data_IF_964379137412
#
_entry.id   IF_964379137412
#
_cell.length_a   1.000
_cell.length_b   1.000
_cell.length_c   1.000
_cell.angle_alpha   90.00
_cell.angle_beta   90.00
_cell.angle_gamma   90.00
#
_symmetry.space_group_name_H-M   'P 1'
#
loop_
_entity.id
_entity.type
_entity.pdbx_description
1 polymer ?
#
# COMPACT_ATOMS: atom_id res chain seq x y z
N UNK A 1 16.01 -23.43 -4.93
CA UNK A 1 17.24 -23.55 -5.13
C UNK A 1 17.53 -24.64 -4.63
N UNK A 2 18.55 -25.81 -5.49
CA UNK A 2 19.36 -26.95 -4.74
C UNK A 2 20.20 -26.38 -3.37
N UNK A 3 20.14 -26.54 -2.23
CA UNK A 3 21.38 -26.26 -1.16
C UNK A 3 22.21 -27.56 -1.61
N UNK A 4 23.86 -27.09 -2.01
CA UNK A 4 24.56 -28.12 -1.97
C UNK A 4 24.99 -28.03 -0.08
N UNK A 5 25.56 -28.99 0.63
CA UNK A 5 26.40 -29.01 1.75
C UNK A 5 27.37 -30.52 1.66
N UNK A 6 28.56 -30.05 2.44
CA UNK A 6 29.76 -30.42 2.63
C UNK A 6 29.58 -31.25 4.51
N UNK A 7 30.47 -32.23 5.03
CA UNK A 7 30.44 -33.53 6.15
C UNK A 7 31.90 -32.70 6.59
N UNK A 8 31.74 -32.27 8.10
CA UNK A 8 32.73 -32.53 9.13
C UNK A 8 32.08 -32.87 10.51
N UNK A 9 32.72 -33.78 11.01
CA UNK A 9 32.34 -34.51 12.29
C UNK A 9 33.44 -34.22 13.12
N UNK A 10 32.70 -33.82 14.23
CA UNK A 10 33.37 -33.89 15.48
C UNK A 10 32.15 -34.15 16.76
N UNK A 11 31.85 -34.92 17.63
CA UNK A 11 31.07 -35.30 18.85
C UNK A 11 29.83 -34.44 19.00
N UNK A 12 28.94 -35.02 18.56
CA UNK A 12 27.27 -35.53 19.13
C UNK A 12 26.65 -34.27 18.27
N UNK A 13 26.51 -33.40 16.98
CA UNK A 13 25.72 -32.59 16.52
C UNK A 13 25.78 -33.66 15.20
N UNK A 14 24.15 -34.24 15.38
CA UNK A 14 23.14 -34.44 13.97
C UNK A 14 22.99 -34.10 13.22
N UNK A 15 23.23 -33.62 11.68
CA UNK A 15 23.04 -33.03 11.26
C UNK A 15 22.21 -33.31 10.05
N UNK A 16 20.70 -33.02 10.17
CA UNK A 16 19.24 -33.38 9.16
C UNK A 16 19.73 -32.76 8.04
N UNK A 17 19.49 -33.18 6.91
CA UNK A 17 19.22 -33.00 5.15
C UNK A 17 17.93 -33.35 4.76
N UNK A 18 17.12 -31.99 4.11
CA UNK A 18 15.72 -32.49 3.68
C UNK A 18 14.80 -31.89 4.62
N UNK A 19 13.57 -32.75 3.91
CA UNK A 19 12.72 -32.91 5.54
C UNK A 19 13.17 -33.23 6.63
N UNK A 20 13.10 -32.62 7.43
CA UNK A 20 13.23 -32.82 9.32
C UNK A 20 12.68 -34.33 9.05
N UNK A 21 13.15 -35.41 9.63
CA UNK A 21 12.65 -36.36 9.97
C UNK A 21 11.20 -36.60 11.24
N UNK A 22 10.33 -37.20 11.24
CA UNK A 22 9.03 -36.62 11.97
C UNK A 22 8.58 -38.16 13.11
N UNK A 23 9.34 -38.38 14.09
CA UNK A 23 10.03 -36.98 15.12
C UNK A 23 11.23 -36.88 15.10
N UNK A 24 12.12 -35.87 14.69
CA UNK A 24 13.47 -35.63 15.37
C UNK A 24 13.55 -36.62 16.71
N UNK A 25 14.51 -37.57 16.87
CA UNK A 25 15.06 -38.04 18.40
C UNK A 25 16.36 -37.34 18.44
N UNK A 26 16.30 -36.61 19.79
CA UNK A 26 17.58 -35.97 20.31
C UNK A 26 18.16 -37.04 21.46
N UNK A 27 18.93 -37.85 21.69
CA UNK A 27 19.57 -38.67 22.87
C UNK A 27 19.87 -37.87 24.11
N UNK A 28 19.64 -38.26 25.38
CA UNK A 28 19.93 -37.51 26.57
C UNK A 28 21.10 -36.86 26.45
N UNK A 29 21.88 -35.42 26.97
CA UNK A 29 22.86 -35.05 26.41
C UNK A 29 23.61 -35.01 25.00
N UNK A 30 22.60 -34.75 24.18
CA UNK A 30 22.90 -34.92 22.30
C UNK A 30 22.21 -33.22 22.09
N UNK A 31 22.87 -32.88 20.89
CA UNK A 31 21.78 -31.29 20.14
C UNK A 31 22.06 -31.49 18.69
N UNK A 32 21.27 -31.17 18.42
CA UNK A 32 21.03 -31.13 16.14
C UNK A 32 21.06 -29.65 15.78
N UNK A 33 21.81 -29.63 14.89
CA UNK A 33 21.90 -28.43 14.11
C UNK A 33 21.14 -28.78 12.92
N UNK A 34 20.60 -27.58 12.71
CA UNK A 34 20.09 -27.76 11.05
C UNK A 34 20.43 -26.09 10.54
N UNK A 35 20.99 -26.69 9.26
CA UNK A 35 21.30 -24.96 8.96
C UNK A 35 20.08 -24.55 7.70
N UNK A 36 19.56 -23.07 8.20
CA UNK A 36 19.04 -22.21 7.41
C UNK A 36 19.15 -22.00 5.72
N UNK A 37 20.44 -21.34 5.41
CA UNK A 37 20.84 -21.52 4.35
C UNK A 37 21.61 -20.13 4.84
N UNK A 38 22.18 -19.19 3.64
CA UNK A 38 21.73 -18.04 3.69
C UNK A 38 20.79 -17.40 3.70
N UNK A 39 20.79 -16.49 4.11
CA UNK A 39 19.17 -15.75 4.66
C UNK A 39 19.76 -14.15 3.98
N UNK A 40 19.04 -13.29 3.53
CA UNK A 40 18.77 -11.93 3.42
C UNK A 40 18.28 -11.41 4.50
N UNK A 41 18.59 -9.79 4.84
CA UNK A 41 18.13 -9.07 5.97
C UNK A 41 16.58 -8.74 5.88
N UNK A 42 15.86 -8.83 6.39
CA UNK A 42 14.37 -8.92 6.34
C UNK A 42 13.64 -10.23 5.53
N UNK A 43 14.81 -11.48 5.71
CA UNK A 43 13.74 -12.85 5.32
C UNK A 43 12.69 -12.81 6.40
N UNK A 44 11.43 -13.01 6.41
CA UNK A 44 10.56 -13.81 7.22
C UNK A 44 10.94 -15.35 7.56
N UNK A 45 11.18 -16.09 8.58
CA UNK A 45 11.56 -17.31 8.79
C UNK A 45 9.99 -17.67 9.82
N UNK A 46 9.88 -18.74 9.72
CA UNK A 46 8.05 -19.46 10.56
C UNK A 46 9.04 -20.58 11.07
N UNK A 47 9.04 -20.51 12.53
CA UNK A 47 9.36 -21.88 12.77
C UNK A 47 7.53 -22.30 13.87
N UNK A 48 7.79 -23.93 12.78
CA UNK A 48 7.07 -24.72 14.34
C UNK A 48 7.53 -25.93 14.83
N UNK A 49 7.45 -25.84 16.13
CA UNK A 49 7.67 -26.96 17.04
C UNK A 49 6.41 -27.70 17.84
N UNK A 50 7.09 -28.88 17.96
CA UNK A 50 5.90 -29.41 19.60
C UNK A 50 6.69 -30.54 20.04
N UNK A 51 7.37 -30.32 20.80
CA UNK A 51 8.59 -30.89 21.84
C UNK A 51 7.47 -31.75 23.07
N UNK A 52 8.39 -32.96 23.52
CA UNK A 52 8.07 -33.95 24.63
C UNK A 52 8.43 -33.48 26.07
N UNK A 53 9.80 -32.51 25.57
CA UNK A 53 10.39 -32.44 26.97
C UNK A 53 10.96 -30.95 26.67
N UNK A 54 11.65 -30.05 27.73
CA UNK A 54 11.82 -29.13 27.96
C UNK A 54 13.49 -29.15 27.05
N UNK A 55 13.68 -28.28 26.16
CA UNK A 55 14.79 -27.66 25.23
C UNK A 55 15.33 -26.67 24.98
N UNK A 56 16.38 -26.12 24.67
CA UNK A 56 16.96 -25.04 23.89
C UNK A 56 16.80 -24.53 22.72
N UNK A 57 16.19 -23.82 21.91
CA UNK A 57 15.85 -23.50 20.63
C UNK A 57 16.80 -22.16 20.75
N UNK A 58 17.64 -22.34 19.97
CA UNK A 58 19.04 -21.31 19.32
C UNK A 58 19.16 -20.54 18.45
N UNK A 59 19.43 -19.77 17.58
CA UNK A 59 19.45 -19.43 16.10
C UNK A 59 20.88 -18.75 16.15
N UNK A 60 22.20 -19.41 15.26
CA UNK A 60 23.01 -19.07 15.12
C UNK A 60 23.49 -18.47 14.23
N UNK A 61 24.17 -17.30 14.11
CA UNK A 61 25.17 -16.46 13.04
C UNK A 61 26.27 -17.75 12.72
N UNK A 62 26.01 -17.96 10.89
CA UNK A 62 27.88 -18.48 10.81
C UNK A 62 28.95 -18.38 11.75
N UNK A 63 29.29 -17.50 12.36
CA UNK A 63 30.56 -16.66 12.97
C UNK A 63 30.27 -16.74 14.52
N UNK A 64 29.02 -17.08 14.84
CA UNK A 64 28.76 -17.06 16.33
C UNK A 64 29.09 -18.77 16.81
N UNK A 65 28.53 -19.34 15.56
CA UNK A 65 28.00 -21.12 15.66
C UNK A 65 29.90 -21.89 16.22
N UNK A 66 30.69 -21.29 16.24
CA UNK A 66 31.85 -22.31 16.35
C UNK A 66 32.20 -21.59 17.65
N UNK A 67 31.40 -20.39 18.65
CA UNK A 67 31.78 -20.84 20.29
C UNK A 67 30.97 -21.44 20.76
N UNK A 68 29.82 -21.76 20.37
CA UNK A 68 29.15 -23.21 20.76
C UNK A 68 29.63 -24.63 20.93
N UNK A 69 29.97 -24.40 19.49
CA UNK A 69 30.42 -26.19 18.94
C UNK A 69 32.11 -26.47 19.67
N UNK A 70 32.73 -25.24 20.35
CA UNK A 70 34.07 -25.25 21.36
C UNK A 70 34.00 -25.15 22.86
N UNK A 71 32.62 -25.49 23.16
CA UNK A 71 32.22 -24.84 24.71
C UNK A 71 32.52 -23.68 25.25
N UNK A 72 32.67 -22.79 24.38
CA UNK A 72 32.88 -21.17 24.82
C UNK A 72 31.96 -20.47 25.19
N UNK A 73 31.65 -19.34 26.10
CA UNK A 73 30.13 -18.81 26.35
C UNK A 73 30.01 -18.19 24.99
N UNK A 74 28.75 -18.11 25.37
CA UNK A 74 28.07 -17.80 23.44
C UNK A 74 26.86 -17.10 23.98
N UNK A 75 26.43 -16.89 24.97
CA UNK A 75 25.29 -15.76 25.15
C UNK A 75 25.06 -14.14 25.03
N UNK A 76 25.39 -14.55 23.92
CA UNK A 76 25.49 -12.84 23.42
C UNK A 76 24.55 -12.39 21.81
N UNK A 77 24.01 -11.14 21.82
CA UNK A 77 23.28 -10.67 20.56
C UNK A 77 24.37 -10.77 19.53
N UNK A 78 25.95 -10.57 19.90
CA UNK A 78 26.86 -10.50 18.89
C UNK A 78 26.90 -12.21 18.33
N UNK A 79 26.96 -13.32 19.02
CA UNK A 79 26.77 -14.43 17.89
C UNK A 79 25.17 -15.46 18.04
N UNK A 80 23.86 -14.97 18.74
CA UNK A 80 22.44 -15.34 18.06
C UNK A 80 21.98 -14.77 17.57
N UNK A 81 20.37 -15.01 17.44
CA UNK A 81 19.56 -14.03 16.99
C UNK A 81 18.64 -13.82 18.24
N UNK A 82 18.76 -13.24 19.01
CA UNK A 82 18.44 -13.06 20.87
C UNK A 82 16.95 -12.96 20.71
N UNK A 83 16.31 -12.49 19.63
CA UNK A 83 15.16 -12.27 19.71
C UNK A 83 13.91 -13.46 19.26
N UNK A 84 15.15 -14.30 19.17
CA UNK A 84 14.68 -16.10 18.48
C UNK A 84 14.97 -16.93 19.48
N UNK A 85 15.54 -16.60 20.63
CA UNK A 85 16.24 -17.48 21.65
C UNK A 85 15.62 -18.11 22.57
N UNK A 86 15.28 -19.69 22.68
CA UNK A 86 14.43 -19.77 23.81
C UNK A 86 14.96 -20.73 24.64
N UNK A 87 14.99 -21.01 25.90
CA UNK A 87 16.00 -21.78 26.68
C UNK A 87 15.14 -22.87 27.40
N UNK A 88 13.86 -22.85 27.33
CA UNK A 88 13.41 -23.56 28.31
C UNK A 88 11.42 -24.32 27.87
N UNK A 89 11.68 -24.18 26.30
CA UNK A 89 11.14 -24.44 25.49
C UNK A 89 10.55 -26.13 25.69
N UNK A 90 9.29 -25.95 25.74
CA UNK A 90 8.41 -27.40 25.76
C UNK A 90 6.72 -27.27 25.12
N UNK A 91 6.58 -28.59 24.82
CA UNK A 91 5.01 -28.34 23.97
C UNK A 91 5.29 -27.42 22.31
N UNK A 92 4.18 -27.31 21.97
CA UNK A 92 3.86 -26.41 20.56
C UNK A 92 3.90 -25.50 20.75
N UNK A 93 4.77 -24.55 19.64
CA UNK A 93 4.58 -23.15 19.57
C UNK A 93 5.17 -22.84 18.09
N UNK A 94 4.31 -22.24 17.44
CA UNK A 94 4.57 -21.24 16.50
C UNK A 94 4.95 -19.85 16.38
N UNK A 95 5.95 -19.31 15.49
CA UNK A 95 6.22 -17.84 15.37
C UNK A 95 6.65 -17.55 14.06
N UNK A 96 6.74 -16.71 13.68
CA UNK A 96 8.04 -15.58 12.71
C UNK A 96 8.96 -15.32 13.61
N UNK A 97 10.03 -15.32 12.37
CA UNK A 97 11.06 -14.35 12.88
C UNK A 97 11.78 -14.07 11.94
N UNK A 98 11.90 -12.09 11.96
CA UNK A 98 12.83 -11.45 10.65
C UNK A 98 14.25 -11.55 10.96
N UNK A 99 15.09 -11.79 10.11
CA UNK A 99 16.40 -11.38 9.85
C UNK A 99 16.72 -10.55 9.86
N UNK A 100 17.64 -9.97 10.88
CA UNK A 100 17.75 -8.73 11.46
C UNK A 100 18.31 -7.90 10.40
N UNK A 101 17.99 -6.51 9.94
CA UNK A 101 17.85 -5.75 8.62
C UNK A 101 19.44 -4.48 8.92
N UNK A 102 19.65 -4.27 10.12
CA UNK A 102 20.93 -3.80 10.15
C UNK A 102 22.28 -4.76 9.88
N UNK A 103 22.53 -5.70 9.22
CA UNK A 103 23.54 -6.67 8.67
C UNK A 103 23.13 -7.10 7.16
N UNK A 104 24.37 -7.66 6.59
CA UNK A 104 24.47 -8.19 5.31
C UNK A 104 23.97 -9.63 5.19
N UNK A 105 23.66 -10.29 4.19
CA UNK A 105 23.14 -11.70 4.63
C UNK A 105 23.93 -12.50 4.45
N UNK A 106 23.68 -13.64 5.29
CA UNK A 106 24.50 -14.30 6.49
C UNK A 106 24.13 -15.44 6.86
N UNK A 107 24.87 -16.59 6.90
CA UNK A 107 24.44 -18.18 6.77
C UNK A 107 23.83 -18.28 8.52
N UNK A 108 22.96 -18.89 8.62
CA UNK A 108 22.01 -19.15 9.99
C UNK A 108 21.72 -20.33 9.67
N UNK A 109 22.04 -20.61 11.49
CA UNK A 109 21.96 -22.34 12.09
C UNK A 109 20.96 -22.01 13.50
N UNK A 110 20.14 -23.10 13.24
CA UNK A 110 19.50 -23.67 14.35
C UNK A 110 19.31 -24.51 15.14
N UNK A 111 20.11 -24.57 16.44
CA UNK A 111 20.37 -25.62 16.90
C UNK A 111 18.88 -26.07 18.76
N UNK A 112 18.66 -27.39 18.47
CA UNK A 112 17.75 -27.85 19.07
C UNK A 112 18.47 -28.64 20.15
N UNK A 113 18.79 -27.75 21.32
CA UNK A 113 19.79 -28.43 22.39
C UNK A 113 19.14 -29.32 23.35
N UNK A 114 19.86 -30.32 23.79
CA UNK A 114 19.20 -31.35 25.10
C UNK A 114 20.86 -31.66 25.40
N UNK A 115 21.84 -30.88 25.56
CA UNK A 115 22.78 -30.82 25.83
C UNK A 115 22.62 -30.11 27.48
N UNK A 116 23.72 -30.27 28.74
CA UNK A 116 24.05 -29.66 29.55
C UNK A 116 25.79 -29.36 29.01
N UNK A 117 25.32 -27.72 28.35
CA UNK A 117 26.37 -26.95 27.21
C UNK A 117 27.11 -26.66 28.36
N UNK A 118 28.10 -26.85 28.47
CA UNK A 118 29.39 -25.75 29.16
C UNK A 118 29.76 -24.16 28.96
N UNK A 119 29.27 -24.12 28.11
CA UNK A 119 29.12 -22.64 27.29
C UNK A 119 27.93 -21.70 27.50
N UNK A 120 26.43 -22.03 28.25
CA UNK A 120 25.57 -22.08 28.45
C UNK A 120 25.45 -20.82 29.70
N UNK A 121 26.43 -20.47 30.49
CA UNK A 121 26.19 -20.30 32.20
C UNK A 121 25.48 -21.13 33.10
N UNK A 122 25.21 -22.25 32.74
CA UNK A 122 24.20 -23.27 33.79
C UNK A 122 22.94 -22.62 33.71
N UNK A 123 22.29 -22.02 32.34
CA UNK A 123 21.22 -21.46 32.04
C UNK A 123 20.63 -22.40 31.17
N UNK A 124 19.53 -22.60 30.94
CA UNK A 124 18.74 -23.30 30.05
C UNK A 124 18.59 -24.92 30.16
N UNK A 125 17.97 -25.65 29.32
CA UNK A 125 17.99 -27.06 29.31
C UNK A 125 19.02 -27.98 29.40
N UNK A 126 19.17 -28.33 30.83
CA UNK A 126 20.29 -28.97 31.20
C UNK A 126 19.98 -31.10 29.91
N UNK A 127 19.32 -31.15 29.53
CA UNK A 127 18.92 -32.41 29.11
C UNK A 127 18.51 -33.52 30.51
N UNK A 128 19.01 -34.53 30.54
CA UNK A 128 18.17 -35.59 31.60
C UNK A 128 17.36 -36.24 30.81
N UNK A 129 16.70 -36.50 29.96
CA UNK A 129 16.00 -37.37 29.44
C UNK A 129 16.22 -36.91 27.70
N UNK A 130 15.83 -38.04 26.77
CA UNK A 130 15.78 -37.99 24.80
C UNK A 130 14.43 -37.36 24.93
N UNK A 131 14.81 -36.17 23.99
CA UNK A 131 13.79 -35.13 23.48
C UNK A 131 13.01 -35.74 22.68
N UNK A 132 12.02 -35.68 22.11
CA UNK A 132 11.23 -36.38 21.08
C UNK A 132 10.01 -35.29 20.47
N UNK A 133 10.56 -34.35 18.80
CA UNK A 133 9.94 -32.93 18.51
C UNK A 133 9.12 -33.27 17.47
N UNK A 134 8.72 -32.43 16.98
CA UNK A 134 8.43 -32.36 15.24
C UNK A 134 9.02 -30.71 15.23
N UNK A 135 9.59 -30.36 13.87
CA UNK A 135 10.15 -29.09 13.90
C UNK A 135 9.83 -28.91 12.35
N UNK A 136 9.32 -27.78 12.15
CA UNK A 136 8.99 -27.35 10.10
C UNK A 136 9.40 -26.01 10.60
N UNK A 137 10.29 -25.87 8.90
CA UNK A 137 10.43 -24.59 8.94
C UNK A 137 10.06 -24.30 7.77
N UNK A 138 9.36 -22.64 7.56
CA UNK A 138 8.40 -22.45 6.04
C UNK A 138 9.35 -20.88 5.91
N UNK A 139 8.72 -20.24 4.64
CA UNK A 139 8.73 -19.31 4.49
C UNK A 139 7.89 -18.45 4.15
N UNK A 140 7.10 -17.47 5.04
CA UNK A 140 5.61 -17.33 4.65
C UNK A 140 5.44 -16.31 3.16
N UNK A 141 4.83 -16.26 2.86
CA UNK A 141 4.69 -15.40 1.88
C UNK A 141 4.10 -13.46 2.71
N UNK A 142 4.81 -12.86 1.98
CA UNK A 142 4.27 -11.82 2.46
C UNK A 142 2.83 -11.21 1.63
N UNK A 143 2.28 -9.85 1.93
CA UNK A 143 1.36 -8.96 0.70
C UNK A 143 2.90 -8.00 0.71
N UNK A 144 2.43 -7.18 -0.38
CA UNK A 144 3.11 -6.28 -1.65
C UNK A 144 3.22 -5.22 0.16
N UNK A 145 2.47 -4.56 0.71
CA UNK A 145 2.86 -3.87 1.84
C UNK A 145 2.85 -4.40 3.02
N UNK A 146 3.84 -5.31 3.65
CA UNK A 146 4.07 -5.67 4.78
C UNK A 146 4.72 -4.83 5.46
N UNK A 147 4.39 -4.25 6.83
CA UNK A 147 5.01 -3.35 7.26
C UNK A 147 5.70 -3.67 8.48
N UNK A 148 5.45 -4.72 9.30
CA UNK A 148 5.54 -5.59 10.39
C UNK A 148 5.21 -6.97 9.96
N UNK A 149 6.61 -7.52 10.42
CA UNK A 149 6.45 -9.39 10.06
C UNK A 149 7.19 -9.55 11.78
N UNK A 150 7.17 -9.77 12.98
CA UNK A 150 8.28 -10.30 13.31
C UNK A 150 7.59 -10.81 15.07
N UNK A 151 8.43 -11.46 15.71
CA UNK A 151 8.66 -11.41 16.94
C UNK A 151 8.30 -10.93 18.44
N UNK A 152 7.71 -10.50 18.92
CA UNK A 152 7.61 -9.25 20.45
C UNK A 152 7.72 -9.85 21.45
N UNK A 153 8.45 -9.15 22.11
CA UNK A 153 9.15 -9.98 23.69
C UNK A 153 8.37 -8.37 24.44
N UNK A 154 7.94 -8.48 25.40
CA UNK A 154 7.57 -7.98 26.56
C UNK A 154 7.58 -8.53 27.74
N UNK A 155 8.38 -7.65 28.73
CA UNK A 155 8.53 -8.31 29.94
C UNK A 155 6.51 -7.34 30.57
N UNK A 156 6.87 -8.02 31.94
CA UNK A 156 5.69 -7.78 32.84
C UNK A 156 5.46 -6.28 33.23
N UNK A 157 4.49 -5.78 32.71
CA UNK A 157 4.01 -4.34 32.85
C UNK A 157 4.92 -3.47 32.38
N UNK A 158 4.72 -4.21 30.77
CA UNK A 158 5.43 -3.36 29.48
C UNK A 158 4.86 -3.36 28.27
N UNK A 159 5.46 -1.98 27.68
CA UNK A 159 4.79 -2.13 26.00
C UNK A 159 5.66 -1.61 24.94
N UNK A 160 5.67 -1.96 23.97
CA UNK A 160 6.52 -0.95 22.81
C UNK A 160 5.56 -0.68 21.53
N UNK A 161 6.32 0.53 20.92
CA UNK A 161 5.15 0.90 19.83
C UNK A 161 5.99 -0.31 18.86
N UNK A 162 5.07 -0.83 17.61
CA UNK A 162 5.97 -1.75 16.99
C UNK A 162 6.63 -1.23 15.02
N UNK A 163 5.40 -0.13 14.82
CA UNK A 163 5.92 0.54 13.52
C UNK A 163 6.53 1.99 13.61
N UNK A 164 6.90 2.05 12.52
CA UNK A 164 7.22 3.77 12.06
C UNK A 164 5.65 4.45 11.60
N UNK A 165 5.36 5.47 12.59
CA UNK A 165 3.93 6.28 12.78
C UNK A 165 3.55 6.87 11.26
N UNK A 166 4.91 7.24 10.27
CA UNK A 166 5.04 7.61 8.97
C UNK A 166 4.58 6.46 8.36
N UNK A 167 4.56 5.29 8.20
CA UNK A 167 4.23 4.19 7.49
C UNK A 167 3.00 3.45 8.04
N UNK A 168 2.20 4.50 8.92
CA UNK A 168 0.53 4.72 9.09
C UNK A 168 0.01 5.44 8.66
N UNK A 169 0.77 7.01 7.86
CA UNK A 169 -0.26 7.68 7.59
C UNK A 169 -0.74 7.33 6.17
N UNK A 170 -1.98 6.84 6.57
CA UNK A 170 -2.81 6.15 5.01
C UNK A 170 -3.86 7.16 4.61
N UNK A 171 -4.62 6.47 3.08
CA UNK A 171 -5.41 7.03 2.87
C UNK A 171 -6.72 6.24 2.99
N UNK A 172 -7.84 7.34 3.56
CA UNK A 172 -9.04 6.75 3.64
C UNK A 172 -9.09 5.50 2.73
N UNK A 173 -9.97 4.69 3.33
CA UNK A 173 -10.50 3.30 2.62
C UNK A 173 -9.00 1.92 2.70
N UNK A 174 -8.02 2.43 3.17
CA UNK A 174 -7.14 1.44 2.79
C UNK A 174 -7.10 0.66 4.49
N UNK A 175 -7.10 -0.44 3.77
CA UNK A 175 -7.25 -1.70 5.26
C UNK A 175 -5.93 -2.11 5.49
N UNK A 176 -6.16 -2.49 6.98
CA UNK A 176 -4.87 -2.42 7.98
C UNK A 176 -5.12 -4.09 8.33
N UNK A 177 -4.70 -5.18 8.03
CA UNK A 177 -5.11 -6.45 8.96
C UNK A 177 -3.51 -6.38 10.17
N UNK A 178 -4.22 -6.64 11.31
CA UNK A 178 -2.99 -6.96 12.30
C UNK A 178 -3.73 -8.39 12.79
N UNK A 179 -2.53 -9.05 12.71
CA UNK A 179 -2.34 -10.79 13.09
C UNK A 179 -1.76 -10.64 14.41
N UNK A 180 -2.12 -12.08 14.95
CA UNK A 180 -1.26 -12.03 15.89
C UNK A 180 -0.99 -13.86 16.08
N UNK A 181 0.06 -14.19 16.57
CA UNK A 181 0.45 -15.56 16.97
C UNK A 181 0.79 -15.50 18.01
N UNK A 182 0.30 -16.15 19.67
CA UNK A 182 0.78 -16.17 20.41
C UNK A 182 1.80 -17.14 20.30
N UNK A 183 2.67 -17.08 21.83
CA UNK A 183 3.71 -17.99 22.21
C UNK A 183 3.75 -18.14 23.62
N UNK A 184 3.69 -17.07 24.49
CA UNK A 184 3.76 -16.60 25.90
C UNK A 184 2.76 -15.47 25.93
N UNK A 185 2.05 -15.25 27.37
CA UNK A 185 1.01 -14.39 28.15
C UNK A 185 0.18 -14.32 27.10
N UNK A 186 -0.44 -12.99 27.60
CA UNK A 186 -1.54 -12.40 27.52
C UNK A 186 -1.68 -11.14 26.60
N UNK A 187 -0.95 -10.89 25.59
CA UNK A 187 -0.87 -9.51 25.31
C UNK A 187 -2.38 -9.00 24.29
N UNK A 188 -1.85 -7.38 24.36
CA UNK A 188 -2.38 -6.46 23.63
C UNK A 188 -1.86 -5.85 22.05
N UNK A 189 -2.83 -5.80 21.29
CA UNK A 189 -2.52 -5.07 20.32
C UNK A 189 -3.56 -4.08 19.72
N UNK A 190 -2.90 -2.71 19.54
CA UNK A 190 -4.44 -1.83 19.35
C UNK A 190 -3.73 -0.82 18.39
N UNK A 191 -4.26 -0.04 17.74
CA UNK A 191 -3.78 1.19 17.00
C UNK A 191 -4.68 2.88 17.56
N UNK A 192 -3.76 3.73 17.90
CA UNK A 192 -3.85 5.17 18.73
C UNK A 192 -3.55 6.20 17.45
N UNK A 193 -4.68 7.30 17.61
CA UNK A 193 -3.96 8.32 17.62
C UNK A 193 -3.30 9.05 18.18
N UNK A 194 -2.74 10.29 17.89
CA UNK A 194 -1.85 10.88 18.62
C UNK A 194 -2.37 11.62 20.36
N UNK A 195 -3.58 11.95 20.49
CA UNK A 195 -4.05 12.08 21.70
C UNK A 195 -4.25 11.01 22.49
N UNK A 196 -4.78 10.19 21.86
CA UNK A 196 -4.83 8.69 22.43
C UNK A 196 -3.76 7.90 22.76
N UNK A 197 -2.15 7.93 22.40
CA UNK A 197 -1.06 7.63 22.92
C UNK A 197 -0.69 8.49 23.91
N UNK A 198 -0.92 9.94 23.81
CA UNK A 198 -0.48 10.22 25.11
C UNK A 198 -1.42 10.33 25.78
N UNK A 199 -2.89 10.12 26.10
CA UNK A 199 -3.32 9.44 27.15
C UNK A 199 -2.68 8.20 28.11
N UNK A 200 -2.70 7.39 27.53
CA UNK A 200 -2.03 5.89 27.26
C UNK A 200 -0.71 6.11 27.68
N UNK A 201 -0.20 6.69 27.29
CA UNK A 201 1.47 6.97 27.91
C UNK A 201 1.28 7.61 29.25
N UNK A 202 0.57 8.40 29.36
CA UNK A 202 0.35 8.80 30.72
C UNK A 202 -0.26 8.30 32.15
N UNK A 203 -1.00 6.95 31.30
CA UNK A 203 -1.45 6.04 32.60
C UNK A 203 -2.94 6.43 32.75
N UNK A 204 -3.66 7.45 32.07
CA UNK A 204 -5.10 7.76 32.46
C UNK A 204 -5.54 6.23 31.71
N UNK A 205 -7.05 6.00 32.31
CA UNK A 205 -8.12 4.90 31.82
C UNK A 205 -9.53 5.72 31.97
N UNK A 206 -10.24 4.88 30.73
CA UNK A 206 -10.33 4.46 29.83
C UNK A 206 -10.61 4.33 28.02
N UNK A 207 -10.54 3.71 27.55
CA UNK A 207 -10.73 3.73 26.00
C UNK A 207 -10.46 4.10 25.02
N UNK A 208 -8.69 4.63 24.94
CA UNK A 208 -7.92 4.98 24.19
C UNK A 208 -7.52 4.53 23.23
N UNK A 209 -8.27 3.50 22.41
CA UNK A 209 -7.85 3.06 21.19
C UNK A 209 -9.28 3.33 19.60
N UNK A 210 -8.68 3.60 18.73
CA UNK A 210 -9.26 3.24 17.81
C UNK A 210 -9.90 2.23 17.61
N UNK A 211 -11.54 2.43 17.44
CA UNK A 211 -12.61 1.00 17.74
C UNK A 211 -12.61 0.23 16.82
N UNK A 212 -12.11 -0.52 16.78
CA UNK A 212 -12.47 -2.37 15.88
C UNK A 212 -10.50 -2.07 15.70
N UNK A 213 -10.22 -1.37 16.12
CA UNK A 213 -8.32 -1.57 15.37
C UNK A 213 -7.36 -2.55 16.99
N UNK A 214 -8.15 -3.22 17.11
CA UNK A 214 -7.59 -4.00 18.33
C UNK A 214 -7.51 -5.19 18.18
N UNK A 215 -6.72 -6.30 19.22
CA UNK A 215 -6.54 -7.35 19.28
C UNK A 215 -6.32 -7.33 20.66
N UNK A 216 -7.26 -7.78 21.87
CA UNK A 216 -7.22 -8.29 22.90
C UNK A 216 -6.95 -9.68 23.51
N UNK A 217 -6.16 -9.74 24.80
CA UNK A 217 -5.99 -11.06 25.66
C UNK A 217 -5.48 -11.96 24.56
N UNK A 218 -4.45 -11.87 23.61
CA UNK A 218 -4.05 -12.48 22.80
C UNK A 218 -3.48 -13.80 22.88
N UNK A 219 -4.06 -14.93 22.98
CA UNK A 219 -4.52 -16.01 23.72
C UNK A 219 -4.21 -17.53 23.02
N UNK A 220 -4.97 -16.72 21.74
CA UNK A 220 -5.11 -17.77 20.42
C UNK A 220 -4.58 -17.23 19.04
N UNK A 221 -4.25 -17.67 17.92
CA UNK A 221 -3.97 -16.75 16.91
C UNK A 221 -5.29 -16.35 16.22
N UNK A 222 -5.34 -14.76 16.02
CA UNK A 222 -6.39 -14.31 15.35
C UNK A 222 -5.63 -13.34 14.64
N UNK A 223 -6.76 -12.29 13.88
CA UNK A 223 -6.82 -11.56 13.24
C UNK A 223 -7.53 -10.13 13.27
N UNK A 224 -7.62 -8.63 13.12
CA UNK A 224 -8.37 -8.13 12.92
C UNK A 224 -8.06 -7.00 11.53
N UNK A 225 -9.20 -6.55 10.68
CA UNK A 225 -8.76 -5.78 9.70
C UNK A 225 -9.57 -5.30 9.60
N UNK A 226 -8.88 -3.65 10.32
CA UNK A 226 -9.90 -2.37 10.34
C UNK A 226 -9.66 -1.28 8.78
N UNK A 227 -10.61 -0.66 8.96
CA UNK A 227 -10.31 0.30 7.32
C UNK A 227 -10.62 1.30 7.97
N UNK A 228 -9.71 2.00 7.51
CA UNK A 228 -8.91 3.51 7.70
C UNK A 228 -10.04 4.49 7.29
N UNK A 229 -10.64 5.10 8.09
CA UNK A 229 -12.23 5.90 8.12
C UNK A 229 -11.49 7.33 7.80
N UNK A 230 -12.63 8.40 7.20
CA UNK A 230 -11.87 10.03 7.22
C UNK A 230 -11.38 10.53 7.94
N UNK A 231 -12.11 9.99 9.43
CA UNK A 231 -11.59 10.64 10.73
C UNK A 231 -10.30 10.20 11.15
N UNK A 232 -9.53 8.92 10.63
CA UNK A 232 -8.21 8.61 10.74
C UNK A 232 -7.24 8.70 9.65
N UNK A 233 -7.49 9.07 8.24
CA UNK A 233 -6.88 9.14 7.01
C UNK A 233 -5.93 10.39 7.13
N UNK A 234 -4.76 10.60 6.51
CA UNK A 234 -3.77 11.57 6.55
C UNK A 234 -3.14 12.01 7.13
N UNK A 235 -3.84 11.33 8.88
CA UNK A 235 -2.18 11.67 9.82
C UNK A 235 -1.71 10.60 10.19
N UNK A 236 -0.74 10.73 11.25
CA UNK A 236 0.14 9.13 11.88
C UNK A 236 -0.76 8.71 12.65
N UNK A 237 -0.61 7.41 12.94
CA UNK A 237 -1.42 6.55 13.53
C UNK A 237 -0.03 5.67 14.36
N UNK A 238 -0.28 5.14 15.53
CA UNK A 238 0.76 4.54 16.51
C UNK A 238 0.26 3.05 16.52
N UNK A 239 0.90 1.77 16.56
CA UNK A 239 0.61 0.47 16.35
C UNK A 239 1.19 0.34 17.77
N UNK A 240 1.15 -0.24 19.01
CA UNK A 240 1.37 -0.68 20.50
C UNK A 240 1.16 -2.16 20.27
N UNK A 241 1.94 -2.71 20.82
CA UNK A 241 2.22 -3.95 21.43
C UNK A 241 2.57 -3.60 23.20
N UNK A 242 1.04 -4.35 23.80
CA UNK A 242 0.58 -4.16 25.14
C UNK A 242 0.90 -5.15 26.17
N UNK A 243 1.79 -5.09 27.01
CA UNK A 243 1.62 -6.49 28.13
C UNK A 243 1.54 -5.61 29.77
N UNK A 244 0.75 -4.39 30.13
CA UNK A 244 0.53 -4.16 30.73
C UNK A 244 -0.92 -4.21 31.25
N UNK A 245 -1.65 -3.63 32.51
CA UNK A 245 -3.03 -4.02 32.60
C UNK A 245 -4.02 -3.40 31.93
N UNK A 246 -4.78 -3.75 31.13
CA UNK A 246 -5.93 -3.26 30.60
C UNK A 246 -5.52 -3.03 28.74
N UNK A 247 -6.27 -2.43 28.38
CA UNK A 247 -7.73 -1.82 28.28
C UNK A 247 -9.15 -2.99 28.49
N UNK A 248 -9.92 -2.69 29.08
CA UNK A 248 -11.03 -3.64 29.08
C UNK A 248 -11.01 -4.27 27.91
N UNK A 249 -10.75 -6.19 28.89
CA UNK A 249 -10.89 -7.13 28.09
C UNK A 249 -10.07 -7.29 27.74
N UNK A 250 -8.34 -6.64 27.66
CA UNK A 250 -7.16 -7.38 27.29
C UNK A 250 -6.45 -7.69 28.84
N UNK A 251 -5.29 -8.25 28.36
CA UNK A 251 -4.75 -8.44 29.51
C UNK A 251 -4.45 -7.96 30.57
N UNK A 252 -3.54 -8.52 32.04
CA UNK A 252 -3.09 -8.24 33.07
C UNK A 252 -1.58 -7.78 33.37
N UNK A 253 -0.54 -8.20 32.41
CA UNK A 253 0.31 -7.62 32.25
C UNK A 253 1.02 -8.40 33.51
N UNK A 254 1.02 -9.38 33.93
CA UNK A 254 1.32 -10.24 34.90
C UNK A 254 2.20 -11.29 35.07
N UNK A 255 2.48 -11.40 33.44
CA UNK A 255 3.52 -12.23 33.04
C UNK A 255 4.10 -11.60 31.78
N UNK A 256 5.72 -12.59 31.46
CA UNK A 256 6.30 -11.92 30.35
C UNK A 256 5.26 -12.30 29.21
N UNK A 257 5.21 -11.74 27.89
CA UNK A 257 4.46 -12.00 26.79
C UNK A 257 5.61 -11.83 25.92
N UNK A 258 4.84 -13.22 24.84
CA UNK A 258 6.38 -13.54 23.46
C UNK A 258 5.31 -13.66 22.73
N UNK A 259 4.89 -12.93 21.07
CA UNK A 259 4.12 -13.11 19.86
C UNK A 259 4.56 -12.95 18.78
N UNK A 260 4.17 -13.76 17.93
CA UNK A 260 4.64 -12.95 16.44
C UNK A 260 3.14 -11.73 16.42
N UNK A 261 3.94 -10.95 15.72
CA UNK A 261 2.90 -10.15 15.40
C UNK A 261 3.20 -9.27 13.43
N UNK A 262 2.28 -10.01 13.04
CA UNK A 262 2.05 -9.60 11.05
C UNK A 262 1.29 -8.47 11.81
N UNK A 263 2.05 -7.23 10.19
CA UNK A 263 0.87 -6.01 9.65
C UNK A 263 1.30 -6.10 8.87
N UNK A 264 0.05 -6.06 7.62
CA UNK A 264 -0.42 -6.25 6.33
C UNK A 264 -1.07 -4.76 6.49
N UNK A 265 -0.89 -4.06 5.20
CA UNK A 265 -1.70 -2.72 4.14
C UNK A 265 -2.47 -3.56 3.29
N UNK A 266 -3.74 -3.06 2.74
CA UNK A 266 -4.37 -3.02 1.37
C UNK A 266 -4.80 -1.75 1.19
N UNK A 267 -3.94 -1.04 0.24
CA UNK A 267 -4.19 0.42 0.38
C UNK A 267 -5.51 0.43 -0.71
N UNK A 268 -5.98 1.26 -0.33
CA UNK A 268 -7.11 2.23 -1.62
C UNK A 268 -6.61 1.90 -2.80
N UNK A 269 -7.35 1.08 -3.92
CA UNK A 269 -7.15 1.68 -5.42
C UNK A 269 -8.26 2.46 -5.51
N UNK A 270 -8.24 3.43 -5.73
CA UNK A 270 -9.38 4.83 -6.03
C UNK A 270 -9.34 5.65 -7.43
N UNK A 271 -9.50 5.13 -8.39
CA UNK A 271 -9.39 6.25 -9.55
C UNK A 271 -10.11 7.48 -9.73
N UNK A 272 -9.32 8.67 -8.82
CA UNK A 272 -10.25 9.87 -9.04
C UNK A 272 -9.88 10.64 -10.14
N UNK A 273 -10.83 11.39 -11.25
CA UNK A 273 -10.61 12.09 -12.13
C UNK A 273 -11.11 13.74 -11.49
N UNK A 274 -10.39 14.20 -11.32
CA UNK A 274 -10.83 16.03 -11.53
C UNK A 274 -11.10 16.46 -12.64
N UNK A 275 -11.29 17.50 -12.76
CA UNK A 275 -11.67 18.40 -14.25
C UNK A 275 -11.86 19.77 -13.56
N UNK A 276 -11.23 21.14 -14.35
CA UNK A 276 -11.79 22.36 -14.32
C UNK A 276 -12.68 22.76 -14.69
N UNK A 277 -13.46 21.94 -15.24
CA UNK A 277 -15.13 22.44 -15.86
C UNK A 277 -15.45 20.75 -16.52
N UNK A 278 -16.75 20.52 -16.08
CA UNK A 278 -17.66 19.81 -17.09
C UNK A 278 -18.22 20.29 -17.83
N UNK A 279 -19.06 21.67 -17.56
CA UNK A 279 -19.47 22.29 -18.80
C UNK A 279 -18.50 23.20 -19.81
N UNK A 280 -18.32 22.60 -21.08
CA UNK A 280 -17.67 23.57 -21.78
C UNK A 280 -18.01 24.25 -23.32
N UNK A 281 -18.11 25.53 -23.68
CA UNK A 281 -18.24 25.98 -24.49
C UNK A 281 -17.34 25.47 -26.02
N UNK A 282 -18.04 25.35 -27.10
CA UNK A 282 -17.15 24.17 -28.38
C UNK A 282 -15.35 25.33 -28.55
N UNK A 283 -14.53 24.57 -28.07
CA UNK A 283 -13.65 24.95 -28.40
C UNK A 283 -13.05 25.45 -26.92
N UNK A 284 -13.68 25.43 -26.39
CA UNK A 284 -13.20 25.52 -24.79
C UNK A 284 -12.13 24.64 -24.27
N UNK A 285 -11.54 24.97 -23.68
CA UNK A 285 -10.54 23.57 -22.84
C UNK A 285 -10.75 23.36 -21.61
N UNK A 286 -10.90 22.61 -21.10
CA UNK A 286 -10.57 22.04 -20.02
C UNK A 286 -9.16 21.30 -19.29
N UNK A 287 -8.68 21.02 -18.61
CA UNK A 287 -7.57 20.41 -17.47
C UNK A 287 -8.27 19.03 -16.90
N UNK A 288 -7.90 17.98 -16.94
CA UNK A 288 -8.49 16.76 -16.41
C UNK A 288 -7.26 16.51 -15.54
N UNK A 289 -7.39 16.08 -14.36
CA UNK A 289 -6.46 15.60 -13.66
C UNK A 289 -6.91 14.16 -12.64
N UNK A 290 -6.25 13.32 -12.69
CA UNK A 290 -5.24 12.16 -11.80
C UNK A 290 -5.02 12.74 -10.32
N UNK A 291 -4.35 13.84 -10.11
CA UNK A 291 -3.38 13.58 -8.80
C UNK A 291 -4.50 13.37 -7.38
N UNK A 292 -5.46 13.60 -7.60
CA UNK A 292 -6.56 13.32 -6.73
C UNK A 292 -6.55 12.08 -6.28
N UNK A 293 -6.50 10.99 -6.65
CA UNK A 293 -6.24 9.30 -6.83
C UNK A 293 -5.05 9.22 -5.70
N UNK A 294 -5.82 8.56 -4.33
CA UNK A 294 -5.33 7.92 -3.08
C UNK A 294 -3.92 7.42 -3.79
N UNK A 295 -2.95 7.92 -3.16
CA UNK A 295 -1.74 7.35 -3.31
C UNK A 295 -0.32 7.28 -1.60
N UNK A 296 -0.73 7.21 -0.57
CA UNK A 296 0.42 7.57 0.78
C UNK A 296 0.76 6.39 0.89
N UNK A 297 0.73 5.28 0.48
CA UNK A 297 1.03 4.09 0.65
C UNK A 297 2.04 3.96 -0.92
N UNK A 298 2.18 4.60 -1.64
CA UNK A 298 2.70 4.42 -3.23
C UNK A 298 2.39 3.35 -4.14
N UNK A 299 0.75 3.10 -3.46
CA UNK A 299 0.01 2.34 -4.77
C UNK A 299 -0.22 2.12 -5.92
N UNK A 300 0.42 3.52 -6.86
CA UNK A 300 -0.03 3.89 -7.73
C UNK A 300 1.22 4.49 -8.56
N UNK A 301 1.64 3.52 -9.71
CA UNK A 301 2.56 4.79 -10.48
C UNK A 301 2.32 6.00 -11.22
N UNK A 302 2.49 7.14 -10.45
CA UNK A 302 1.68 8.41 -11.38
C UNK A 302 2.06 8.54 -12.40
N UNK A 303 2.83 7.99 -13.11
CA UNK A 303 3.63 8.16 -13.80
C UNK A 303 2.50 7.28 -15.38
N UNK A 304 2.21 6.25 -14.78
CA UNK A 304 1.54 5.49 -15.58
C UNK A 304 0.20 5.22 -15.47
N UNK A 305 -0.64 6.54 -14.85
CA UNK A 305 -1.71 6.57 -15.33
C UNK A 305 -2.68 6.60 -16.60
N UNK A 306 -3.70 5.98 -17.18
CA UNK A 306 -3.75 5.51 -18.95
C UNK A 306 -5.34 6.56 -18.97
N UNK A 307 -5.12 7.29 -19.73
CA UNK A 307 -6.32 8.44 -19.96
C UNK A 307 -6.92 7.55 -21.61
N UNK A 308 -8.41 7.44 -21.34
CA UNK A 308 -9.36 7.22 -22.32
C UNK A 308 -10.29 8.06 -22.57
N UNK A 309 -9.50 9.07 -23.50
CA UNK A 309 -10.11 10.57 -24.14
C UNK A 309 -11.68 10.77 -24.87
N UNK A 310 -12.07 9.25 -25.41
CA UNK A 310 -13.19 9.77 -25.99
C UNK A 310 -14.53 8.70 -26.04
N UNK A 311 -14.04 7.62 -24.82
CA UNK A 311 -14.70 6.34 -24.38
C UNK A 311 -14.92 4.89 -25.47
N UNK A 312 -13.56 5.11 -26.64
CA UNK A 312 -13.82 4.04 -27.57
C UNK A 312 -13.01 2.62 -26.76
N UNK A 313 -12.70 2.77 -25.41
CA UNK A 313 -12.22 1.98 -24.70
C UNK A 313 -11.15 1.45 -24.91
N UNK A 314 -10.12 2.26 -26.01
CA UNK A 314 -8.49 2.45 -25.98
C UNK A 314 -7.93 3.54 -25.00
N UNK A 315 -6.98 3.02 -24.83
CA UNK A 315 -5.95 4.38 -23.90
C UNK A 315 -5.36 5.21 -24.91
N UNK A 316 -5.38 6.88 -24.80
CA UNK A 316 -4.52 7.23 -26.10
C UNK A 316 -3.37 8.23 -25.15
N UNK A 317 -3.92 8.24 -24.01
CA UNK A 317 -2.03 9.33 -23.26
C UNK A 317 -2.21 8.37 -21.67
N UNK A 318 -0.87 8.70 -21.83
CA UNK A 318 -0.50 8.93 -20.05
C UNK A 318 -0.05 9.66 -19.16
N UNK A 319 0.18 9.69 -17.60
CA UNK A 319 0.15 10.95 -16.82
C UNK A 319 -0.59 11.50 -16.18
N UNK A 320 -0.30 12.36 -15.12
CA UNK A 320 -0.77 13.10 -13.60
C UNK A 320 -2.12 14.12 -14.75
N UNK A 321 -2.07 14.41 -15.89
CA UNK A 321 -2.97 15.87 -16.29
C UNK A 321 -2.98 15.81 -17.85
N UNK A 322 -4.03 16.40 -18.19
CA UNK A 322 -4.09 16.28 -19.30
C UNK A 322 -5.44 17.40 -20.22
N UNK A 323 -4.77 18.55 -20.76
CA UNK A 323 -5.80 19.59 -21.38
C UNK A 323 -6.95 18.79 -22.80
N UNK A 324 -7.92 18.79 -22.46
CA UNK A 324 -8.65 18.77 -23.45
C UNK A 324 -9.66 19.55 -23.79
N UNK A 325 -10.08 19.45 -25.03
CA UNK A 325 -11.61 20.39 -25.62
C UNK A 325 -11.95 19.51 -27.19
N UNK A 326 -13.61 20.38 -27.32
CA UNK A 326 -13.66 19.54 -28.53
C UNK A 326 -14.58 20.68 -29.49
N UNK A 327 -14.51 20.17 -30.77
CA UNK A 327 -15.18 21.54 -31.77
C UNK A 327 -16.49 20.74 -31.92
N UNK A 328 -17.11 20.17 -31.55
CA UNK A 328 -18.62 19.96 -31.81
C UNK A 328 -19.11 19.60 -30.48
N UNK A 329 -20.76 20.31 -30.51
CA UNK A 329 -21.17 19.67 -29.06
C UNK A 329 -21.78 18.58 -28.63
N UNK A 330 -22.12 17.81 -27.48
CA UNK A 330 -21.98 16.31 -27.07
C UNK A 330 -21.75 16.16 -25.64
N UNK A 331 -21.66 15.18 -25.06
CA UNK A 331 -21.19 14.55 -23.93
C UNK A 331 -19.82 13.40 -24.35
N UNK A 332 -19.09 13.89 -24.25
CA UNK A 332 -17.63 12.93 -23.61
C UNK A 332 -17.40 12.40 -22.61
N UNK A 333 -17.59 10.86 -22.41
CA UNK A 333 -16.64 10.24 -21.69
C UNK A 333 -15.56 10.26 -21.28
N UNK A 334 -14.92 10.52 -20.57
CA UNK A 334 -13.13 10.16 -20.30
C UNK A 334 -13.03 9.83 -18.94
N UNK A 335 -12.27 8.38 -19.04
CA UNK A 335 -12.09 6.93 -18.49
C UNK A 335 -10.83 7.10 -18.11
N UNK A 336 -10.43 7.07 -16.71
CA UNK A 336 -9.11 6.89 -16.11
C UNK A 336 -8.57 5.38 -15.77
N UNK A 337 -7.84 5.10 -15.84
CA UNK A 337 -7.02 3.64 -15.49
C UNK A 337 -5.77 3.54 -14.63
N UNK A 338 -5.53 3.30 -13.23
CA UNK A 338 -4.61 3.22 -12.08
C UNK A 338 -4.61 1.76 -12.36
N UNK A 339 -2.74 1.42 -12.32
CA UNK A 339 -2.48 0.14 -11.81
C UNK A 339 -1.47 0.52 -10.49
N UNK A 340 -1.96 -0.46 -10.11
CA UNK A 340 -1.74 -0.49 -8.86
C UNK A 340 -0.01 -1.76 -9.32
N UNK A 341 0.72 -1.01 -8.22
CA UNK A 341 2.02 -2.14 -7.97
C UNK A 341 1.94 -3.31 -7.60
N UNK A 342 0.61 -3.74 -6.64
CA UNK A 342 0.73 -5.16 -6.55
C UNK A 342 -0.27 -6.01 -7.84
N UNK A 343 -0.82 -4.85 -8.86
CA UNK A 343 -1.37 -5.91 -9.96
C UNK A 343 -2.86 -5.54 -9.51
N UNK A 344 -3.15 -4.69 -8.88
CA UNK A 344 -4.86 -4.60 -9.03
C UNK A 344 -4.96 -3.43 -9.82
N UNK A 345 -5.95 -3.00 -10.52
CA UNK A 345 -6.37 -2.10 -11.51
C UNK A 345 -7.68 -1.58 -11.10
N UNK A 346 -7.95 0.29 -10.72
CA UNK A 346 -9.10 0.32 -11.32
C UNK A 346 -9.49 1.55 -12.02
N UNK A 347 -10.79 1.31 -12.46
CA UNK A 347 -11.16 2.63 -13.31
C UNK A 347 -12.25 3.28 -13.01
N UNK A 348 -12.32 4.93 -13.48
CA UNK A 348 -13.37 5.52 -12.90
C UNK A 348 -13.59 6.37 -14.37
N UNK A 349 -14.93 6.83 -14.68
CA UNK A 349 -15.23 7.65 -16.11
C UNK A 349 -15.75 9.06 -15.59
N UNK A 350 -15.72 9.98 -16.01
CA UNK A 350 -15.84 11.26 -16.11
C UNK A 350 -16.44 12.17 -16.92
N UNK A 351 -17.55 12.55 -17.61
CA UNK A 351 -18.13 13.11 -18.60
C UNK A 351 -18.67 14.85 -18.67
N UNK A 352 -18.03 14.94 -19.45
CA UNK A 352 -18.01 16.47 -20.12
C UNK A 352 -19.11 17.03 -20.59
N UNK A 353 -19.73 18.02 -20.68
CA UNK A 353 -20.65 18.13 -21.66
C UNK A 353 -20.50 19.26 -22.36
N UNK A 354 -20.35 19.90 -23.63
CA UNK A 354 -20.11 20.62 -24.74
C UNK A 354 -20.78 20.83 -25.08
N UNK A 355 -21.59 22.23 -25.01
CA UNK A 355 -22.73 23.53 -25.83
C UNK A 355 -22.23 24.23 -26.26
N UNK A 356 -22.85 24.39 -27.45
CA UNK A 356 -22.53 26.10 -27.81
C UNK A 356 -23.26 26.97 -27.25
N UNK A 357 -22.24 27.96 -26.62
CA UNK A 357 -22.54 29.28 -25.58
C UNK A 357 -22.42 30.66 -26.25
N UNK A 358 -21.53 30.63 -26.93
CA UNK A 358 -21.15 32.02 -27.95
C UNK A 358 -21.61 32.08 -29.14
N UNK A 359 -22.54 33.87 -29.28
CA UNK A 359 -22.82 33.94 -30.02
C UNK A 359 -22.43 34.34 -30.93
N UNK A 360 -22.32 33.88 -32.75
CA UNK A 360 -21.91 34.39 -33.85
C UNK A 360 -21.55 35.95 -33.75
N UNK A 361 -20.15 36.68 -33.95
CA UNK A 361 -19.44 37.76 -34.54
C UNK A 361 -20.20 38.31 -36.00
N UNK A 362 -21.17 39.06 -35.94
CA UNK A 362 -21.50 39.50 -37.11
C UNK A 362 -20.28 40.38 -37.90
N UNK A 363 -20.00 40.29 -39.14
CA UNK A 363 -19.13 41.07 -39.67
C UNK A 363 -19.53 42.12 -41.03
N UNK A 364 -19.37 43.13 -41.49
CA UNK A 364 -19.74 43.53 -42.70
C UNK A 364 -18.33 44.24 -43.35
N UNK A 365 -17.86 43.75 -44.56
CA UNK A 365 -16.35 44.48 -45.26
C UNK A 365 -17.06 45.13 -45.94
N UNK A 366 -16.80 46.75 -46.23
CA UNK A 366 -16.81 47.86 -47.00
C UNK A 366 -16.57 49.54 -46.55
N UNK A 367 -16.63 49.22 -45.22
CA UNK A 367 -16.44 50.41 -44.13
C UNK A 367 -18.31 50.79 -44.23
N UNK A 368 -17.73 51.66 -43.13
CA UNK A 368 -19.46 52.68 -42.68
C UNK A 368 -19.64 53.88 -43.70
N UNK A 369 -19.56 54.09 -44.21
CA UNK A 369 -19.80 55.09 -45.32
C UNK A 369 -18.81 54.78 -46.53
N UNK A 370 -20.29 54.19 -47.97
CA UNK A 370 -19.98 53.73 -48.84
C UNK A 370 -20.78 55.05 -50.26
N UNK A 371 -19.74 55.39 -50.83
CA UNK A 371 -20.49 56.56 -51.57
C UNK A 371 -20.22 56.28 -53.20
N UNK A 372 -21.90 55.92 -54.04
CA UNK A 372 -21.99 55.13 -55.14
C UNK A 372 -22.35 56.03 -55.87
N UNK A 373 -22.60 56.43 -57.73
CA UNK A 373 -23.21 57.25 -58.11
C UNK A 373 -24.94 56.42 -58.22
N UNK A 374 -25.60 57.51 -58.39
CA UNK A 374 -27.06 57.03 -58.71
C UNK A 374 -27.05 55.67 -59.86
N UNK A 375 -27.99 54.58 -59.57
CA UNK A 375 -27.95 53.60 -60.56
C UNK A 375 -27.12 52.82 -60.62
N UNK A 376 -26.05 52.54 -59.86
CA UNK A 376 -24.56 51.63 -59.45
C UNK A 376 -25.16 50.74 -58.39
N UNK A 377 -24.70 49.42 -58.61
CA UNK A 377 -24.73 48.48 -57.94
C UNK A 377 -22.86 48.37 -57.47
N UNK A 378 -23.32 47.57 -55.90
CA UNK A 378 -22.11 47.37 -55.21
C UNK A 378 -22.03 45.86 -54.29
N UNK A 379 -21.11 45.44 -53.83
CA UNK A 379 -20.95 44.18 -53.79
C UNK A 379 -20.55 44.18 -52.17
N UNK A 380 -21.34 43.84 -50.78
CA UNK A 380 -20.43 44.04 -49.82
C UNK A 380 -20.43 42.30 -49.27
N UNK A 381 -19.10 42.39 -48.70
CA UNK A 381 -18.37 40.36 -47.98
C UNK A 381 -18.88 40.70 -46.29
N UNK A 382 -19.36 39.74 -46.46
CA UNK A 382 -18.76 38.92 -44.66
C UNK A 382 -17.86 38.44 -44.68
N UNK A 383 -17.70 38.70 -43.06
CA UNK A 383 -16.18 37.79 -42.34
C UNK A 383 -16.77 37.87 -41.15
N UNK A 384 -18.08 37.27 -40.68
CA UNK A 384 -19.18 36.85 -39.69
C UNK A 384 -17.73 35.81 -39.64
N UNK A 385 -17.92 35.60 -38.04
CA UNK A 385 -17.44 34.29 -37.65
C UNK A 385 -17.91 33.24 -36.20
N UNK A 386 -17.89 32.65 -36.42
CA UNK A 386 -18.47 31.69 -34.52
C UNK A 386 -17.29 30.54 -34.33
N UNK A 387 -17.78 29.91 -33.23
CA UNK A 387 -16.57 29.01 -32.90
C UNK A 387 -17.14 27.55 -32.86
N UNK A 388 -18.37 27.60 -33.29
CA UNK A 388 -18.86 26.26 -33.55
C UNK A 388 -19.38 25.96 -35.49
N UNK A 389 -20.47 26.75 -35.68
CA UNK A 389 -20.79 27.30 -36.79
C UNK A 389 -22.02 28.85 -37.16
N UNK A 390 -22.25 29.33 -37.72
CA UNK A 390 -22.67 29.78 -38.31
C UNK A 390 -24.15 29.50 -38.79
N UNK A 391 -25.45 29.23 -38.23
CA UNK A 391 -26.37 28.40 -38.96
C UNK A 391 -27.07 29.54 -39.81
N UNK A 392 -27.06 30.59 -39.47
CA UNK A 392 -28.12 31.80 -40.82
C UNK A 392 -27.67 32.76 -40.78
N UNK A 393 -27.17 33.34 -42.09
CA UNK A 393 -26.55 35.05 -42.01
C UNK A 393 -27.51 35.76 -43.07
N UNK A 394 -28.26 36.68 -42.69
CA UNK A 394 -29.11 37.63 -43.41
C UNK A 394 -28.77 38.84 -43.52
N UNK A 395 -28.85 39.46 -44.95
CA UNK A 395 -28.88 40.55 -45.19
C UNK A 395 -30.03 41.77 -45.43
N UNK A 396 -29.83 42.67 -44.56
CA UNK A 396 -30.72 43.43 -44.76
C UNK A 396 -30.78 44.71 -45.41
N UNK A 397 -31.74 45.59 -46.16
CA UNK A 397 -31.21 46.36 -46.68
C UNK A 397 -32.95 47.34 -46.43
N UNK A 398 -32.17 48.82 -46.44
CA UNK A 398 -33.34 49.85 -45.76
C UNK A 398 -35.16 48.89 -45.40
N UNK A 399 -34.48 48.02 -43.87
CA UNK A 399 -35.21 47.26 -43.48
C UNK A 399 -36.04 46.19 -44.49
N UNK A 400 -35.41 45.46 -45.49
CA UNK A 400 -35.61 44.59 -45.99
C UNK A 400 -35.31 43.43 -45.97
N UNK A 401 -35.18 42.40 -45.91
CA UNK A 401 -34.35 41.13 -46.43
C UNK A 401 -34.33 40.71 -47.47
N UNK A 402 -32.80 40.98 -47.88
CA UNK A 402 -32.39 41.22 -49.54
C UNK A 402 -31.88 40.00 -49.61
N UNK A 403 -31.19 39.01 -48.93
CA UNK A 403 -30.12 37.48 -48.85
C UNK A 403 -30.50 36.88 -47.62
N UNK A 404 -30.80 36.09 -47.47
CA UNK A 404 -30.76 34.82 -46.63
C UNK A 404 -29.30 34.03 -46.94
N UNK A 405 -28.59 33.21 -46.09
CA UNK A 405 -27.81 32.20 -46.48
C UNK A 405 -27.78 31.25 -45.31
N UNK A 406 -27.40 29.87 -45.91
CA UNK A 406 -27.99 29.05 -44.66
C UNK A 406 -26.83 28.23 -44.83
N UNK A 407 -25.99 27.17 -43.54
CA UNK A 407 -24.83 26.19 -43.78
C UNK A 407 -23.94 26.70 -42.78
N UNK A 408 -24.12 25.39 -41.69
CA UNK A 408 -22.74 25.14 -41.43
C UNK A 408 -21.57 25.34 -40.91
N UNK A 409 -21.12 26.60 -41.78
CA UNK A 409 -19.86 26.64 -42.12
C UNK A 409 -19.17 28.05 -42.83
N UNK A 410 -17.97 28.53 -42.21
CA UNK A 410 -17.17 29.68 -43.23
C UNK A 410 -17.91 30.51 -44.33
N UNK A 411 -18.95 31.00 -44.39
CA UNK A 411 -19.32 31.19 -45.43
C UNK A 411 -18.09 32.83 -45.97
N UNK A 412 -18.12 32.67 -47.04
CA UNK A 412 -17.32 34.21 -47.76
C UNK A 412 -18.69 34.85 -48.44
N UNK A 413 -19.83 34.70 -47.89
CA UNK A 413 -20.69 35.01 -48.79
C UNK A 413 -20.72 36.36 -48.93
N UNK A 414 -20.78 36.76 -50.26
CA UNK A 414 -21.08 38.34 -50.95
C UNK A 414 -22.67 38.45 -51.44
N UNK A 415 -23.45 39.84 -50.87
CA UNK A 415 -24.49 40.07 -51.22
C UNK A 415 -24.18 40.94 -52.32
N UNK A 416 -24.48 41.17 -53.26
CA UNK A 416 -24.94 42.09 -54.17
C UNK A 416 -26.15 43.36 -54.24
N UNK A 417 -25.50 44.46 -53.95
CA UNK A 417 -26.97 45.23 -53.27
C UNK A 417 -27.18 46.37 -54.94
N UNK A 418 -28.27 45.69 -55.34
CA UNK A 418 -28.92 46.41 -56.49
C UNK A 418 -29.77 47.68 -56.18
N UNK A 419 -29.94 48.93 -56.91
CA UNK A 419 -30.42 49.82 -57.17
C UNK A 419 -31.72 49.61 -56.37
N UNK A 420 -32.39 50.11 -55.54
CA UNK A 420 -33.51 50.25 -55.23
C UNK A 420 -34.07 50.99 -55.80
N UNK A 421 -35.53 50.38 -56.82
CA UNK A 421 -36.43 51.01 -57.72
C UNK A 421 -37.06 51.54 -57.16
N UNK A 422 -36.39 52.94 -56.51
CA UNK A 422 -37.83 54.03 -56.25
C UNK A 422 -38.71 54.13 -57.55
N UNK A 423 -39.53 53.40 -57.48
CA UNK A 423 -41.01 54.35 -57.89
C UNK A 423 -41.35 55.56 -57.47
#
# INVERSE_FOLDING_TARGET
MHLQAKVERHHALQSIWGQCPIPIIINDQECVQIALGELQPGTIVEFDVDADVNFDFLVFRSTGLPAYQNDQSYRSATYWAEDTVFEDMVGTARWHWTVPTDEGAKNWFVILDNLDHLGDDNQGAQGGSTLQLSFDVTFPTTSYWNIHDSLVQLGVNSHTKLVDENLMILDEGTQVTISAIPLQGNPDLFILTENQRLSYLDGTAPEFRVPGADLLQITSEGSVTWTVDAAHANQPLWLYADNEVGPTGGGDGSTEAIFTVIVELLPILDATITSTSTSLDVGALATISATDTPNLSNQVDTNAYEWDLDGDGIYELTGPSTDVFWQTEGTFPISLRVNGVDGRTHTSTLSIQVTDQSYPVAVINGGNNIVRGFGESFTLASSSTDNFGIDREEWWADGNLIQSDSGTGIPSPTVLIQPATIL
#
